data_IF_015964277381
#
_entry.id   IF_015964277381
#
_cell.length_a   1.000
_cell.length_b   1.000
_cell.length_c   1.000
_cell.angle_alpha   90.00
_cell.angle_beta   90.00
_cell.angle_gamma   90.00
#
_symmetry.space_group_name_H-M   'P 1'
#
loop_
_entity.id
_entity.type
_entity.pdbx_description
1 polymer ?
#
# COMPACT_ATOMS: atom_id res chain seq x y z
N UNK A 1 -62.25 2.72 -33.35
CA UNK A 1 -62.36 3.92 -32.79
C UNK A 1 -62.41 3.63 -31.09
N UNK A 2 -61.50 3.79 -30.28
CA UNK A 2 -61.31 3.94 -29.30
C UNK A 2 -60.49 5.73 -28.78
N UNK A 3 -61.50 6.13 -28.07
CA UNK A 3 -61.36 7.75 -27.77
C UNK A 3 -59.91 6.97 -26.96
N UNK A 4 -58.68 8.42 -27.02
CA UNK A 4 -57.80 8.89 -26.25
C UNK A 4 -58.43 9.37 -24.95
N UNK A 5 -57.83 9.34 -23.72
CA UNK A 5 -57.88 9.94 -22.46
C UNK A 5 -56.85 10.23 -22.14
N UNK A 6 -55.99 11.39 -21.61
CA UNK A 6 -55.03 12.26 -21.43
C UNK A 6 -55.06 12.49 -20.12
N UNK A 7 -53.87 11.50 -19.76
CA UNK A 7 -53.18 11.08 -18.26
C UNK A 7 -52.50 12.53 -17.59
N UNK A 8 -53.29 13.71 -16.76
CA UNK A 8 -53.03 14.65 -16.00
C UNK A 8 -51.74 14.56 -15.30
N UNK A 9 -50.92 15.60 -15.37
CA UNK A 9 -49.46 15.60 -14.80
C UNK A 9 -49.77 15.89 -13.33
N UNK A 10 -49.41 15.47 -12.41
CA UNK A 10 -49.40 16.14 -11.13
C UNK A 10 -47.89 16.17 -10.40
N UNK A 11 -47.82 17.41 -10.89
CA UNK A 11 -46.10 18.16 -9.82
C UNK A 11 -46.93 18.88 -8.72
N UNK A 12 -46.50 17.80 -7.79
CA UNK A 12 -46.47 18.65 -6.06
C UNK A 12 -44.84 19.03 -6.33
N UNK A 13 -44.92 20.15 -6.68
CA UNK A 13 -43.65 21.51 -5.20
C UNK A 13 -43.48 20.99 -3.88
N UNK A 14 -42.81 20.53 -3.41
CA UNK A 14 -42.24 20.11 -2.06
C UNK A 14 -41.52 21.60 -2.04
N UNK A 15 -41.95 22.51 -0.95
CA UNK A 15 -41.92 23.95 -0.31
C UNK A 15 -40.67 23.50 0.53
N UNK A 16 -39.71 23.57 0.63
CA UNK A 16 -38.11 23.48 1.58
C UNK A 16 -38.24 24.77 1.92
N UNK A 17 -38.53 25.19 3.04
CA UNK A 17 -38.28 26.51 4.25
C UNK A 17 -37.10 26.29 5.10
N UNK A 18 -35.60 26.16 4.77
CA UNK A 18 -34.91 26.46 5.47
C UNK A 18 -34.61 27.55 6.10
N UNK A 19 -34.43 27.97 8.04
CA UNK A 19 -34.01 29.14 8.41
C UNK A 19 -32.57 28.99 8.57
N UNK A 20 -32.00 30.53 8.58
CA UNK A 20 -30.29 30.50 8.44
C UNK A 20 -30.06 29.60 9.78
N UNK A 21 -29.44 29.18 10.01
CA UNK A 21 -28.59 29.56 11.18
C UNK A 21 -26.91 30.03 11.21
N UNK A 22 -26.99 31.59 12.19
CA UNK A 22 -25.99 32.26 12.03
C UNK A 22 -25.52 31.23 13.16
N UNK A 23 -23.65 31.32 12.88
CA UNK A 23 -22.81 30.98 13.65
C UNK A 23 -21.24 31.83 13.18
N UNK A 24 -21.16 32.52 14.75
CA UNK A 24 -20.25 33.67 14.51
C UNK A 24 -18.35 33.20 14.22
N UNK A 25 -17.26 33.55 13.12
CA UNK A 25 -16.21 33.44 13.41
C UNK A 25 -15.55 33.52 14.94
N UNK A 26 -14.74 33.28 15.28
CA UNK A 26 -13.40 33.44 16.20
C UNK A 26 -12.19 32.18 15.71
N UNK A 27 -11.52 33.27 15.10
CA UNK A 27 -9.92 32.45 15.19
C UNK A 27 -9.34 32.88 16.37
N UNK A 28 -8.89 31.69 16.71
CA UNK A 28 -7.92 31.60 17.58
C UNK A 28 -5.93 31.10 17.11
N UNK A 29 -4.99 31.41 17.47
CA UNK A 29 -3.87 31.37 16.99
C UNK A 29 -2.72 30.16 16.97
N UNK A 30 -1.90 30.01 15.48
CA UNK A 30 -0.96 28.76 15.95
C UNK A 30 -0.36 28.89 16.71
N UNK A 31 0.49 27.94 17.90
CA UNK A 31 1.68 27.90 17.98
C UNK A 31 2.19 26.62 17.83
N UNK A 32 3.10 26.94 16.62
CA UNK A 32 4.14 26.98 16.45
C UNK A 32 5.55 26.98 17.16
N UNK A 33 6.48 25.74 17.36
CA UNK A 33 7.68 25.86 18.62
C UNK A 33 7.53 24.70 19.50
N UNK A 34 7.62 24.01 19.29
CA UNK A 34 8.26 23.07 19.86
C UNK A 34 8.14 21.34 19.68
N UNK A 35 8.81 20.48 19.59
CA UNK A 35 9.70 19.69 19.95
C UNK A 35 10.55 19.19 18.86
N UNK A 36 11.75 19.39 18.65
CA UNK A 36 13.17 18.85 17.61
C UNK A 36 13.44 17.55 19.02
N UNK A 37 12.84 17.07 19.71
CA UNK A 37 13.49 16.02 20.52
C UNK A 37 12.79 14.73 21.08
N UNK A 38 12.04 13.85 20.05
CA UNK A 38 11.14 13.29 20.00
C UNK A 38 11.83 11.82 19.12
N UNK A 39 12.58 12.47 18.31
CA UNK A 39 13.16 11.24 17.53
C UNK A 39 14.08 9.93 18.21
N UNK A 40 13.90 9.52 19.33
CA UNK A 40 14.92 9.24 19.90
C UNK A 40 14.92 8.00 21.15
N UNK A 41 13.34 8.21 21.23
CA UNK A 41 12.75 7.14 21.80
C UNK A 41 11.68 6.40 21.52
N UNK A 42 11.20 5.49 20.29
CA UNK A 42 10.58 4.80 19.85
C UNK A 42 11.22 3.55 19.32
N UNK A 43 13.02 3.17 20.06
CA UNK A 43 13.52 2.14 19.99
C UNK A 43 12.70 1.37 20.94
N UNK A 44 12.13 0.57 21.58
CA UNK A 44 11.70 -0.43 22.20
C UNK A 44 10.13 -0.66 22.30
N UNK A 45 9.62 -1.26 21.30
CA UNK A 45 8.52 -2.35 21.91
C UNK A 45 7.83 -2.89 20.11
N UNK A 46 8.14 -3.80 19.58
CA UNK A 46 7.66 -4.96 19.31
C UNK A 46 8.34 -6.22 18.98
N UNK A 47 8.68 -7.24 20.26
CA UNK A 47 9.18 -8.49 19.53
C UNK A 47 7.46 -8.91 19.78
N UNK A 48 7.76 -10.32 18.30
CA UNK A 48 6.12 -10.88 17.75
C UNK A 48 5.97 -10.62 16.51
N UNK A 49 6.92 -10.59 15.75
CA UNK A 49 6.15 -11.39 14.28
C UNK A 49 6.41 -12.18 14.00
N UNK A 50 5.68 -13.62 13.52
CA UNK A 50 5.26 -14.80 13.12
C UNK A 50 5.86 -14.61 11.93
N UNK A 51 7.26 -15.79 10.91
CA UNK A 51 7.55 -15.05 10.17
C UNK A 51 7.21 -16.72 9.39
N UNK A 52 6.26 -16.69 8.17
CA UNK A 52 6.63 -17.68 7.78
C UNK A 52 7.57 -17.85 6.81
N UNK A 53 8.59 -18.34 6.54
CA UNK A 53 9.86 -19.40 6.29
C UNK A 53 9.76 -19.46 4.79
N UNK A 54 10.48 -18.94 4.38
CA UNK A 54 11.10 -19.61 2.88
C UNK A 54 12.26 -19.90 2.49
N UNK A 55 12.49 -21.27 2.51
CA UNK A 55 13.95 -21.66 1.78
C UNK A 55 14.67 -21.33 1.07
N UNK A 56 15.71 -20.62 1.04
CA UNK A 56 16.13 -20.80 -0.54
C UNK A 56 17.64 -21.98 -0.51
N UNK A 57 17.67 -23.17 -1.27
CA UNK A 57 18.07 -24.02 -1.21
C UNK A 57 19.56 -23.47 -2.29
N UNK A 58 20.81 -23.91 -2.03
CA UNK A 58 22.13 -23.75 -2.46
C UNK A 58 22.47 -25.07 -3.83
N UNK A 59 22.29 -24.93 -4.83
CA UNK A 59 23.51 -25.62 -5.26
C UNK A 59 23.60 -25.21 -7.31
N UNK A 60 24.92 -25.46 -7.02
CA UNK A 60 25.57 -25.71 -8.35
C UNK A 60 26.37 -24.68 -9.15
N UNK A 61 27.83 -24.41 -9.31
CA UNK A 61 28.51 -23.87 -10.13
C UNK A 61 28.56 -25.06 -11.22
N UNK A 62 28.82 -24.26 -12.86
CA UNK A 62 29.26 -24.87 -14.01
C UNK A 62 30.19 -23.85 -14.48
N UNK A 63 31.49 -24.23 -14.84
CA UNK A 63 32.49 -23.49 -15.47
C UNK A 63 32.50 -23.62 -16.73
N UNK A 64 32.58 -21.96 -17.40
CA UNK A 64 33.42 -22.09 -18.68
C UNK A 64 34.42 -20.91 -18.60
N UNK A 65 35.43 -21.00 -19.62
CA UNK A 65 36.77 -20.26 -19.35
C UNK A 65 36.96 -19.44 -20.83
N UNK A 66 37.99 -18.63 -21.04
CA UNK A 66 38.59 -17.83 -22.02
C UNK A 66 38.02 -16.41 -21.79
N UNK A 67 38.33 -15.17 -22.37
CA UNK A 67 39.93 -14.98 -22.78
C UNK A 67 40.37 -13.68 -22.49
N UNK A 68 41.69 -13.37 -22.65
CA UNK A 68 42.47 -12.07 -22.20
C UNK A 68 41.78 -10.96 -23.11
N UNK A 69 42.25 -9.61 -21.82
CA UNK A 69 42.81 -8.16 -22.23
C UNK A 69 42.76 -7.39 -21.11
N UNK A 70 44.58 -6.88 -21.04
CA UNK A 70 44.47 -5.61 -20.67
C UNK A 70 43.89 -4.48 -19.60
N UNK A 71 44.92 -3.97 -18.73
CA UNK A 71 45.31 -2.92 -18.19
C UNK A 71 44.38 -3.07 -16.89
N UNK A 72 44.87 -2.99 -15.43
CA UNK A 72 45.97 -1.82 -14.90
C UNK A 72 45.82 -2.73 -13.46
N UNK A 73 47.25 -2.60 -13.26
CA UNK A 73 47.95 -3.19 -11.73
C UNK A 73 47.85 -2.62 -11.01
N UNK A 74 47.04 -1.88 -10.06
CA UNK A 74 47.09 -1.37 -8.73
C UNK A 74 47.69 -2.02 -7.79
N UNK A 75 48.53 -2.03 -7.75
CA UNK A 75 49.63 -2.93 -6.64
C UNK A 75 49.37 -2.31 -5.13
N UNK A 76 48.08 -2.53 -4.06
CA UNK A 76 47.83 -2.59 -3.20
C UNK A 76 48.54 -3.44 -2.34
N UNK A 77 49.48 -2.23 -2.04
CA UNK A 77 50.33 -2.94 -0.73
C UNK A 77 49.58 -3.84 0.39
N UNK A 78 50.33 -5.29 0.31
CA UNK A 78 49.65 -5.66 1.47
C UNK A 78 50.53 -5.45 2.97
N UNK A 79 49.79 -4.96 3.59
CA UNK A 79 49.67 -4.65 4.88
C UNK A 79 50.64 -3.79 5.89
N UNK A 80 49.80 -2.74 6.11
CA UNK A 80 50.34 -1.54 7.18
C UNK A 80 49.21 -0.97 7.90
N UNK A 81 48.34 -1.10 8.22
CA UNK A 81 47.56 -0.19 9.00
C UNK A 81 46.79 0.46 9.00
N UNK A 82 45.38 -0.38 8.87
CA UNK A 82 43.69 0.61 8.52
C UNK A 82 43.20 -0.29 10.11
N UNK A 83 43.75 0.71 11.25
CA UNK A 83 42.91 0.60 12.10
C UNK A 83 41.75 0.81 12.56
N UNK A 84 40.85 0.02 12.44
CA UNK A 84 39.47 -0.38 12.69
C UNK A 84 38.10 1.05 11.87
N UNK A 85 37.89 1.22 10.49
CA UNK A 85 37.13 1.39 10.36
C UNK A 85 36.01 1.60 10.74
N UNK A 86 35.62 1.91 12.00
CA UNK A 86 34.44 1.55 12.87
C UNK A 86 32.74 1.81 12.06
N UNK A 87 32.26 1.03 11.03
CA UNK A 87 30.83 1.19 11.37
C UNK A 87 30.43 1.97 9.79
N UNK A 88 30.62 1.33 8.63
CA UNK A 88 29.68 1.56 7.72
C UNK A 88 28.38 1.25 7.83
N UNK A 89 27.71 1.94 8.24
CA UNK A 89 25.99 1.25 7.95
C UNK A 89 25.62 0.89 6.87
N UNK A 90 25.27 -0.51 6.54
CA UNK A 90 24.94 -0.34 4.99
C UNK A 90 23.45 -0.13 5.04
N UNK A 91 23.16 1.11 3.99
CA UNK A 91 22.14 1.60 3.91
C UNK A 91 21.24 0.58 2.90
N UNK A 92 20.17 0.06 3.40
CA UNK A 92 18.92 -0.22 2.90
C UNK A 92 17.89 0.30 2.23
N UNK A 93 17.61 0.61 1.45
CA UNK A 93 17.00 1.80 0.70
C UNK A 93 15.65 0.89 0.73
N UNK A 94 15.38 -0.39 0.65
CA UNK A 94 14.09 -0.77 0.62
C UNK A 94 12.98 -1.13 1.87
N UNK A 95 13.72 -0.22 3.35
CA UNK A 95 13.55 -0.36 4.37
C UNK A 95 13.05 0.99 5.02
N UNK A 96 13.14 1.85 3.67
CA UNK A 96 13.00 3.46 4.20
C UNK A 96 11.50 3.92 3.62
N UNK A 97 10.93 4.98 4.45
CA UNK A 97 9.57 5.57 3.77
C UNK A 97 9.39 6.82 2.44
N UNK A 98 8.53 6.31 1.51
CA UNK A 98 8.46 7.22 0.36
C UNK A 98 7.46 7.55 0.01
N UNK A 99 6.98 8.75 0.08
CA UNK A 99 5.66 9.98 -0.85
C UNK A 99 5.31 8.93 -1.94
N UNK A 100 4.23 8.36 -1.62
CA UNK A 100 3.62 8.13 -2.88
C UNK A 100 2.69 8.54 -4.06
N UNK A 101 1.89 9.04 -3.09
CA UNK A 101 0.59 10.17 -4.14
C UNK A 101 0.11 10.92 -3.13
N UNK A 102 -0.74 11.86 -3.59
CA UNK A 102 -1.56 13.09 -2.87
C UNK A 102 -2.88 12.22 -2.43
N UNK A 103 -3.03 12.64 -0.90
CA UNK A 103 -3.98 11.76 -0.31
C UNK A 103 -5.50 12.18 -0.89
N UNK A 104 -5.53 13.47 -1.00
CA UNK A 104 -6.65 13.70 -1.85
C UNK A 104 -6.92 13.50 -3.06
N UNK A 105 -6.23 12.96 -4.12
CA UNK A 105 -6.17 12.48 -4.89
C UNK A 105 -6.80 10.93 -5.14
N UNK A 106 -6.08 10.55 -4.21
CA UNK A 106 -6.63 8.52 -3.93
C UNK A 106 -8.29 8.65 -4.14
N UNK A 107 -8.41 8.11 -5.24
CA UNK A 107 -9.97 7.89 -5.19
C UNK A 107 -10.67 7.12 -3.58
N UNK A 108 -12.01 7.40 -3.74
CA UNK A 108 -12.35 6.97 -2.39
C UNK A 108 -13.61 5.26 -2.66
N UNK A 109 -13.82 4.98 -4.29
CA UNK A 109 -14.24 3.87 -4.37
C UNK A 109 -13.60 2.97 -5.20
N UNK A 110 -12.29 3.47 -5.70
CA UNK A 110 -11.50 2.86 -6.70
C UNK A 110 -10.51 1.94 -6.08
N UNK A 111 -9.76 1.13 -6.25
CA UNK A 111 -8.09 0.98 -6.28
C UNK A 111 -7.24 2.02 -7.54
N UNK A 112 -5.93 2.31 -6.65
CA UNK A 112 -5.26 2.89 -7.64
C UNK A 112 -3.97 2.06 -8.03
N UNK A 113 -3.49 1.76 -8.93
CA UNK A 113 -1.83 1.43 -9.65
C UNK A 113 -0.76 2.63 -9.20
N UNK A 114 -0.09 1.53 -8.84
CA UNK A 114 1.30 2.56 -9.10
C UNK A 114 2.42 1.94 -9.05
N UNK A 115 3.42 3.03 -9.92
CA UNK A 115 4.92 1.96 -9.59
C UNK A 115 5.36 2.54 -9.71
N UNK A 116 6.41 2.13 -8.11
CA UNK A 116 7.17 2.86 -7.59
C UNK A 116 9.02 1.85 -7.12
N UNK A 117 9.79 2.09 -8.01
CA UNK A 117 11.21 1.56 -7.76
C UNK A 117 11.32 0.00 -8.61
N UNK A 118 10.12 0.31 -9.64
CA UNK A 118 10.09 -1.26 -10.64
C UNK A 118 8.71 -1.70 -10.13
N UNK A 119 8.29 -1.66 -8.94
CA UNK A 119 6.97 -2.40 -7.90
C UNK A 119 5.96 -2.10 -7.85
N UNK A 120 5.13 -3.08 -8.59
CA UNK A 120 3.67 -2.86 -8.97
C UNK A 120 3.15 -2.59 -7.74
N UNK A 121 2.39 -1.85 -7.13
CA UNK A 121 1.67 -1.36 -5.92
C UNK A 121 0.24 -1.12 -6.59
N UNK A 122 -0.48 -1.47 -5.39
CA UNK A 122 -2.11 -0.57 -5.01
C UNK A 122 -2.27 0.06 -3.65
N UNK A 123 -3.03 0.87 -4.21
CA UNK A 123 -3.62 1.95 -3.34
C UNK A 123 -4.95 1.85 -3.25
N UNK A 124 -5.49 1.56 -2.13
CA UNK A 124 -6.86 1.73 -2.06
C UNK A 124 -7.49 2.33 -0.43
N UNK A 125 -8.67 2.82 -0.04
CA UNK A 125 -9.57 3.29 1.28
C UNK A 125 -10.47 1.67 1.55
N UNK A 126 -10.33 1.44 2.91
CA UNK A 126 -11.07 0.07 3.33
C UNK A 126 -12.31 1.00 3.48
N UNK A 127 -12.88 -0.27 4.41
CA UNK A 127 -14.56 0.18 4.35
C UNK A 127 -14.43 1.20 5.68
N UNK A 128 -12.89 1.45 6.15
CA UNK A 128 -13.58 2.10 7.71
C UNK A 128 -12.29 3.35 6.75
N UNK A 129 -12.04 3.77 6.26
CA UNK A 129 -11.50 4.87 5.19
C UNK A 129 -9.79 4.48 5.19
N UNK A 130 -9.54 3.27 5.88
CA UNK A 130 -8.14 3.22 6.50
C UNK A 130 -7.28 3.22 5.17
N UNK A 131 -6.14 3.67 4.68
CA UNK A 131 -5.55 3.34 3.72
C UNK A 131 -4.36 2.69 3.75
N UNK A 132 -4.92 1.43 2.67
CA UNK A 132 -3.97 0.00 2.03
C UNK A 132 -3.09 0.20 0.81
N UNK A 133 -2.21 -0.28 1.23
CA UNK A 133 -1.41 -0.44 -0.26
C UNK A 133 -1.02 -1.99 -0.14
N UNK A 134 -1.28 -2.61 -1.28
CA UNK A 134 -0.54 -3.91 -1.78
C UNK A 134 0.37 -4.16 -2.78
N UNK A 135 1.05 -5.65 -2.86
CA UNK A 135 1.58 -5.79 -4.33
C UNK A 135 0.17 -5.55 -5.65
N UNK A 136 0.61 -5.58 -6.34
CA UNK A 136 -0.87 -5.44 -7.13
C UNK A 136 -0.77 -6.68 -8.26
N UNK A 137 -0.41 -7.68 -7.60
CA UNK A 137 -0.82 -9.07 -7.55
C UNK A 137 -1.60 -9.98 -7.32
N UNK A 138 -2.36 -10.33 -8.07
CA UNK A 138 -3.45 -11.10 -7.35
C UNK A 138 -2.62 -12.97 -6.67
N UNK A 139 -2.09 -13.17 -5.67
CA UNK A 139 -1.68 -14.58 -5.59
C UNK A 139 -2.29 -15.87 -5.94
N UNK A 140 -3.22 -15.91 -6.58
CA UNK A 140 -4.23 -16.89 -7.33
C UNK A 140 -3.77 -17.11 -8.70
N UNK A 141 -3.31 -16.22 -9.18
CA UNK A 141 -2.61 -16.36 -11.11
C UNK A 141 -2.51 -14.28 -11.71
N UNK A 142 -1.61 -14.17 -10.23
CA UNK A 142 -0.73 -12.59 -10.52
C UNK A 142 -1.58 -11.26 -11.52
N UNK A 143 -3.12 -11.47 -11.56
CA UNK A 143 -3.85 -10.13 -12.20
C UNK A 143 -3.48 -9.27 -11.32
N UNK A 144 -3.55 -7.94 -12.40
CA UNK A 144 -3.52 -6.53 -11.25
C UNK A 144 -4.67 -6.78 -10.40
N UNK A 145 -4.62 -6.13 -9.34
CA UNK A 145 -5.64 -5.80 -8.42
C UNK A 145 -6.14 -4.49 -8.54
N UNK A 146 -5.12 -3.07 -8.78
CA UNK A 146 -5.52 -2.03 -9.86
C UNK A 146 -6.21 -2.66 -10.33
N UNK A 147 -6.63 -3.55 -11.27
CA UNK A 147 -8.07 -3.27 -11.89
C UNK A 147 -8.96 -3.89 -11.60
N UNK A 148 -8.86 -3.70 -10.10
CA UNK A 148 -9.91 -4.77 -9.19
C UNK A 148 -11.30 -3.73 -8.74
N UNK A 149 -12.00 -3.67 -7.93
CA UNK A 149 -13.26 -3.04 -7.32
C UNK A 149 -13.00 -3.15 -5.48
N UNK A 150 -14.13 -2.15 -5.31
CA UNK A 150 -14.11 -1.91 -3.80
C UNK A 150 -15.50 -3.05 -3.19
N UNK A 151 -15.37 -3.85 -3.06
CA UNK A 151 -16.58 -4.48 -2.28
C UNK A 151 -16.78 -5.09 -0.68
N UNK A 152 -17.37 -4.42 0.16
CA UNK A 152 -17.85 -3.76 1.10
C UNK A 152 -16.64 -3.57 1.61
N UNK A 153 -16.07 -2.69 1.15
CA UNK A 153 -14.97 -2.22 2.11
C UNK A 153 -13.19 -3.04 1.69
N UNK A 154 -13.63 -3.97 0.83
CA UNK A 154 -12.18 -5.44 0.78
C UNK A 154 -12.24 -5.18 -0.97
N UNK A 155 -10.50 -5.19 -1.25
CA UNK A 155 -10.14 -5.30 -2.27
C UNK A 155 -10.68 -6.35 -3.27
N UNK A 156 -11.25 -6.48 -4.64
CA UNK A 156 -12.36 -7.78 -5.04
C UNK A 156 -10.70 -8.14 -6.47
N UNK A 157 -10.24 -8.82 -7.16
CA UNK A 157 -10.04 -8.86 -8.21
C UNK A 157 -10.70 -9.56 -9.19
N UNK A 158 -10.62 -8.76 -10.32
CA UNK A 158 -11.78 -9.19 -11.13
C UNK A 158 -11.76 -10.19 -12.13
N UNK A 159 -10.36 -11.15 -11.75
CA UNK A 159 -10.81 -11.91 -12.56
C UNK A 159 -11.10 -12.93 -12.24
N UNK A 160 -10.79 -13.38 -10.79
CA UNK A 160 -12.19 -14.44 -9.98
C UNK A 160 -12.66 -14.22 -9.03
N UNK A 161 -12.96 -12.87 -8.21
CA UNK A 161 -13.58 -11.97 -7.60
C UNK A 161 -13.02 -12.71 -5.77
N UNK A 162 -11.81 -12.94 -6.15
CA UNK A 162 -11.13 -12.94 -5.00
C UNK A 162 -10.83 -11.41 -4.02
N UNK A 163 -11.56 -12.10 -2.72
CA UNK A 163 -11.38 -10.86 -2.03
C UNK A 163 -10.39 -10.45 -0.41
N UNK A 164 -10.03 -9.17 -0.78
CA UNK A 164 -8.54 -9.31 0.20
C UNK A 164 -8.89 -8.05 1.10
N UNK A 165 -8.59 -8.20 2.71
CA UNK A 165 -9.03 -6.97 3.61
C UNK A 165 -7.56 -7.27 4.48
N UNK A 166 -7.12 -6.34 5.00
CA UNK A 166 -5.99 -5.69 6.17
C UNK A 166 -4.83 -6.10 5.35
N UNK A 167 -4.36 -6.84 6.61
CA UNK A 167 -2.90 -7.21 6.33
C UNK A 167 -2.50 -8.42 4.76
N UNK A 168 -3.81 -8.28 3.74
CA UNK A 168 -3.88 -8.78 3.00
C UNK A 168 -4.17 -10.30 2.70
N UNK A 169 -5.33 -10.49 3.77
CA UNK A 169 -5.57 -11.96 3.92
C UNK A 169 -6.74 -12.25 2.83
N UNK A 170 -6.87 -13.45 1.91
CA UNK A 170 -7.94 -13.72 1.35
C UNK A 170 -9.43 -13.90 2.67
N UNK A 171 -10.33 -13.51 2.19
CA UNK A 171 -11.61 -13.27 2.78
C UNK A 171 -12.79 -14.50 1.79
N UNK A 172 -12.71 -14.47 0.92
CA UNK A 172 -14.11 -14.79 0.24
C UNK A 172 -12.90 -15.15 -1.39
N UNK A 173 -13.22 -16.50 -1.78
CA UNK A 173 -13.00 -17.37 -2.69
C UNK A 173 -14.43 -17.32 -3.26
N UNK A 174 -14.78 -16.86 -4.71
CA UNK A 174 -16.02 -17.44 -4.77
C UNK A 174 -16.20 -19.29 -5.36
N UNK A 175 -15.38 -19.69 -5.79
CA UNK A 175 -15.15 -20.64 -6.19
C UNK A 175 -14.92 -21.90 -4.66
N UNK A 176 -14.80 -21.52 -4.34
CA UNK A 176 -14.63 -22.77 -2.64
C UNK A 176 -16.19 -22.58 -2.58
N UNK A 177 -16.66 -24.06 -2.15
CA UNK A 177 -17.40 -24.63 -1.78
C UNK A 177 -17.64 -23.40 -0.04
N UNK A 178 -19.16 -23.76 0.44
CA UNK A 178 -19.38 -23.09 1.43
C UNK A 178 -18.30 -22.84 3.00
N UNK A 179 -18.20 -24.36 3.07
CA UNK A 179 -17.90 -25.19 4.01
C UNK A 179 -16.10 -25.42 3.98
N UNK A 180 -15.83 -25.02 2.60
CA UNK A 180 -14.23 -25.26 2.50
C UNK A 180 -13.42 -24.12 3.18
N UNK A 181 -11.95 -23.72 3.92
CA UNK A 181 -11.51 -23.76 4.35
C UNK A 181 -10.75 -22.37 3.22
N UNK A 182 -10.42 -21.14 3.49
CA UNK A 182 -9.68 -20.52 2.70
C UNK A 182 -8.16 -20.62 3.07
N UNK A 183 -6.91 -20.77 1.97
CA UNK A 183 -5.98 -21.96 2.42
C UNK A 183 -5.02 -20.50 2.82
N UNK A 184 -4.58 -20.54 4.15
CA UNK A 184 -3.81 -19.70 4.88
C UNK A 184 -2.97 -18.76 3.88
N UNK A 185 -1.89 -19.54 2.80
CA UNK A 185 -1.36 -19.10 1.38
C UNK A 185 -1.77 -18.01 0.83
N UNK A 186 -3.27 -18.06 0.76
CA UNK A 186 -4.09 -17.22 0.16
C UNK A 186 -4.23 -15.59 0.76
N UNK A 187 -2.48 -15.26 0.70
CA UNK A 187 -2.60 -13.96 1.10
C UNK A 187 -1.90 -12.90 -0.08
N UNK A 188 -2.23 -11.25 -0.28
CA UNK A 188 -1.59 -10.74 -0.95
C UNK A 188 -0.67 -9.87 -0.28
N UNK A 189 0.51 -9.68 -0.68
CA UNK A 189 1.92 -9.26 0.01
C UNK A 189 1.37 -7.69 0.33
N UNK A 190 1.24 -6.95 1.41
CA UNK A 190 0.97 -5.97 2.03
C UNK A 190 2.53 -4.79 2.05
N UNK A 191 2.30 -3.66 2.10
CA UNK A 191 3.07 -2.68 1.85
C UNK A 191 2.51 -1.92 3.07
N UNK A 192 3.52 -1.40 4.27
CA UNK A 192 3.09 -0.91 5.02
C UNK A 192 2.51 1.31 4.59
N UNK A 193 1.05 1.60 4.98
CA UNK A 193 0.76 3.02 3.97
C UNK A 193 0.34 3.90 5.39
N UNK A 194 1.14 4.54 5.34
CA UNK A 194 0.96 5.90 6.32
C UNK A 194 0.35 7.43 5.73
N UNK A 195 -0.65 7.90 6.40
CA UNK A 195 -0.74 9.27 6.10
C UNK A 195 -0.44 10.25 7.26
N UNK A 196 0.71 10.77 6.87
CA UNK A 196 1.44 11.47 8.07
C UNK A 196 0.39 13.14 8.50
N UNK A 197 0.07 13.20 9.96
CA UNK A 197 -0.45 14.32 10.52
C UNK A 197 -0.04 15.49 9.23
N UNK A 198 0.84 16.12 9.35
CA UNK A 198 1.17 16.82 8.51
C UNK A 198 1.17 17.28 7.09
N UNK A 199 1.53 16.16 6.57
CA UNK A 199 1.91 15.71 4.95
C UNK A 199 0.49 15.25 4.52
N UNK A 200 0.06 15.92 2.78
CA UNK A 200 -1.02 15.49 2.71
C UNK A 200 -0.94 14.37 1.33
N UNK A 201 0.31 13.11 1.65
CA UNK A 201 0.85 12.73 0.52
C UNK A 201 1.15 11.21 2.20
N UNK A 202 0.68 9.68 1.09
CA UNK A 202 0.93 8.84 1.48
C UNK A 202 2.00 8.11 1.48
N UNK A 203 2.65 7.35 2.65
CA UNK A 203 3.92 6.94 2.53
C UNK A 203 4.00 5.36 2.94
N UNK A 204 4.86 4.66 2.27
CA UNK A 204 4.79 3.10 2.30
C UNK A 204 6.28 2.99 1.95
N UNK A 205 6.57 2.30 3.13
CA UNK A 205 7.82 1.21 3.20
C UNK A 205 7.97 -0.43 2.47
N UNK A 206 8.94 -0.10 1.28
CA UNK A 206 8.94 -0.95 0.12
C UNK A 206 9.70 -2.87 0.55
#
# INVERSE_FOLDING_TARGET
>A
MALHQPILLNTSTLHFTHKPRSSTHTKKPNPCVSILQSYHNQQLRSKFLSICAVATETAGGVSVGGDKSDDHDVVIDKNEGLGSLKGVVEYDWTQEWYPLYLTKNIPDDSPLGLTVFDKQVVLYKDGNGQLQCYEDRCPHRLAKLSEGQLVDGRLECLYHGWQFEGEGKCVKIPQLPTDAKIPRSACVKTYEARIPRFFNYSRTSI
#
